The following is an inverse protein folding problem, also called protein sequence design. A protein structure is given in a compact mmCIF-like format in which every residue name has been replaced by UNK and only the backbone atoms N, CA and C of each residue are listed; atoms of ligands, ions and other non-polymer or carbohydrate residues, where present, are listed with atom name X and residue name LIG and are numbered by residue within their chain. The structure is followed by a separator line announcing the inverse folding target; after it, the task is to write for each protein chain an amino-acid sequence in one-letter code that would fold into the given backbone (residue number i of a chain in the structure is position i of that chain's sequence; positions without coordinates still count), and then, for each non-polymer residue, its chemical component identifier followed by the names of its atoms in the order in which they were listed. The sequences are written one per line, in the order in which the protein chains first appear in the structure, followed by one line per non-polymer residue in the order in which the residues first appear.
data_IF_439588464383
#
_entry.id   IF_439588464383
#
_cell.length_a   1.000
_cell.length_b   1.000
_cell.length_c   1.000
_cell.angle_alpha   90.00
_cell.angle_beta   90.00
_cell.angle_gamma   90.00
#
_symmetry.space_group_name_H-M   'P 1'
#
loop_
_entity.id
_entity.type
_entity.pdbx_description
1 polymer ?
#
# COMPACT_ATOMS: atom_id res chain seq x y z
N UNK A 1 -12.81 -19.93 -30.20
CA UNK A 1 -11.56 -19.38 -30.21
C UNK A 1 -10.85 -20.13 -29.03
N UNK A 2 -9.47 -20.95 -29.17
CA UNK A 2 -9.10 -22.35 -28.47
C UNK A 2 -8.75 -21.87 -27.06
N UNK A 3 -9.67 -22.24 -26.22
CA UNK A 3 -8.90 -22.15 -25.11
C UNK A 3 -7.58 -23.09 -24.58
N UNK A 4 -6.73 -21.94 -24.26
CA UNK A 4 -4.98 -22.58 -24.27
C UNK A 4 -5.48 -23.17 -22.28
N UNK A 5 -5.83 -24.63 -23.03
CA UNK A 5 -5.39 -25.61 -21.32
C UNK A 5 -3.75 -25.31 -20.93
N UNK A 6 -3.54 -24.73 -19.70
CA UNK A 6 -2.35 -24.99 -19.47
C UNK A 6 -2.31 -26.43 -19.46
N UNK A 7 -0.46 -26.64 -20.06
CA UNK A 7 0.05 -28.40 -20.00
C UNK A 7 -0.14 -28.70 -18.67
N UNK A 8 0.02 -28.15 -17.85
CA UNK A 8 0.65 -28.08 -16.13
C UNK A 8 -0.89 -27.93 -15.19
N UNK A 9 -1.17 -28.60 -14.98
CA UNK A 9 -2.22 -28.20 -13.95
C UNK A 9 -1.85 -27.09 -12.94
N UNK A 10 -2.49 -25.92 -12.62
CA UNK A 10 -2.23 -24.97 -11.43
C UNK A 10 -1.92 -25.22 -10.14
N UNK A 11 -1.12 -25.16 -9.42
CA UNK A 11 -0.61 -25.31 -7.89
C UNK A 11 -1.72 -24.31 -7.14
N UNK A 12 -2.81 -24.97 -6.52
CA UNK A 12 -3.80 -24.59 -5.41
C UNK A 12 -3.45 -23.91 -3.72
N UNK A 13 -3.70 -23.19 -3.70
CA UNK A 13 -3.68 -22.43 -2.27
C UNK A 13 -4.48 -22.54 -1.36
N UNK A 14 -4.60 -22.63 -0.38
CA UNK A 14 -5.62 -22.18 1.06
C UNK A 14 -4.83 -21.18 1.81
N UNK A 15 -5.26 -20.54 2.69
CA UNK A 15 -4.87 -19.63 3.58
C UNK A 15 -5.48 -19.75 4.59
N UNK A 16 -4.62 -20.18 5.68
CA UNK A 16 -4.46 -21.14 7.32
C UNK A 16 -5.33 -20.30 7.78
N UNK A 17 -5.58 -19.33 8.39
CA UNK A 17 -6.03 -18.54 9.23
C UNK A 17 -7.86 -18.12 8.78
N UNK A 18 -7.75 -17.77 7.23
CA UNK A 18 -8.73 -17.30 6.47
C UNK A 18 -9.60 -18.18 5.44
N UNK A 19 -10.22 -18.71 5.76
CA UNK A 19 -10.93 -20.26 5.31
C UNK A 19 -12.46 -19.55 4.29
N UNK A 20 -12.96 -18.07 4.83
CA UNK A 20 -13.79 -18.28 4.02
C UNK A 20 -13.33 -16.99 2.80
N UNK A 21 -12.14 -16.77 2.24
CA UNK A 21 -11.72 -16.07 1.15
C UNK A 21 -11.50 -17.82 0.20
N UNK A 22 -11.76 -18.99 0.63
CA UNK A 22 -11.48 -20.58 -0.23
C UNK A 22 -10.10 -20.64 -0.84
N UNK A 23 -10.25 -21.40 -1.92
CA UNK A 23 -9.07 -21.70 -3.09
C UNK A 23 -8.65 -20.63 -3.73
N UNK A 24 -7.37 -20.54 -4.09
CA UNK A 24 -6.37 -19.66 -4.41
C UNK A 24 -5.26 -20.06 -5.70
N UNK A 25 -5.15 -19.95 -7.08
CA UNK A 25 -3.85 -20.04 -8.07
C UNK A 25 -2.89 -18.87 -8.04
N UNK A 26 -1.55 -19.41 -7.75
CA UNK A 26 -0.67 -18.50 -7.65
C UNK A 26 -0.58 -17.59 -9.62
N UNK A 27 -0.94 -16.44 -9.60
CA UNK A 27 -0.91 -15.90 -10.28
C UNK A 27 0.73 -14.77 -10.55
N UNK A 28 1.19 -14.48 -9.96
CA UNK A 28 2.55 -13.64 -10.03
C UNK A 28 3.70 -14.37 -8.82
N UNK A 29 4.91 -14.05 -9.24
CA UNK A 29 5.81 -15.02 -8.22
C UNK A 29 7.04 -14.00 -8.66
N UNK A 30 7.72 -12.86 -7.27
CA UNK A 30 8.82 -11.67 -8.01
C UNK A 30 9.31 -11.99 -6.23
N UNK A 31 10.70 -12.08 -6.12
CA UNK A 31 11.43 -12.29 -5.17
C UNK A 31 10.85 -11.37 -3.95
N UNK A 32 10.15 -10.37 -3.96
CA UNK A 32 9.54 -9.41 -2.82
C UNK A 32 7.59 -9.74 -2.73
N UNK A 33 7.12 -10.79 -3.30
CA UNK A 33 5.76 -10.11 -3.55
C UNK A 33 5.32 -11.41 -4.29
N UNK A 34 4.05 -12.22 -3.99
CA UNK A 34 3.47 -13.45 -4.37
C UNK A 34 2.11 -13.06 -4.44
N UNK A 35 1.27 -12.92 -5.69
CA UNK A 35 0.06 -12.86 -5.70
C UNK A 35 -0.59 -13.67 -6.33
N UNK A 36 -1.90 -14.09 -5.50
CA UNK A 36 -2.97 -15.22 -5.84
C UNK A 36 -4.49 -14.69 -5.96
N UNK A 37 -4.81 -15.20 -6.86
CA UNK A 37 -6.14 -15.11 -7.52
C UNK A 37 -6.82 -16.06 -7.21
N UNK A 38 -8.23 -15.87 -5.56
CA UNK A 38 -9.12 -16.91 -5.56
C UNK A 38 -10.10 -16.78 -5.90
N UNK A 39 -10.50 -17.93 -5.32
CA UNK A 39 -12.00 -18.33 -6.00
C UNK A 39 -13.06 -17.44 -5.88
N UNK A 40 -12.81 -16.24 -4.89
CA UNK A 40 -14.02 -15.06 -4.65
C UNK A 40 -13.75 -14.17 -6.29
N UNK A 41 -12.48 -14.21 -6.34
CA UNK A 41 -12.48 -13.42 -7.91
C UNK A 41 -11.43 -12.38 -6.99
N UNK A 42 -11.05 -12.33 -6.29
CA UNK A 42 -10.01 -11.54 -5.31
C UNK A 42 -8.45 -11.35 -5.52
N UNK A 43 -8.02 -10.72 -6.35
CA UNK A 43 -6.51 -10.76 -5.76
C UNK A 43 -5.87 -10.78 -4.80
N UNK A 44 -4.87 -11.20 -4.13
CA UNK A 44 -4.51 -11.03 -3.25
C UNK A 44 -2.79 -10.71 -3.19
N UNK A 45 -2.12 -10.09 -2.93
CA UNK A 45 -0.85 -10.25 -2.97
C UNK A 45 -0.06 -9.89 -1.17
N UNK A 46 1.12 -10.94 -0.97
CA UNK A 46 1.78 -11.37 0.41
C UNK A 46 3.06 -10.62 -0.03
N UNK A 47 3.32 -10.36 0.94
CA UNK A 47 5.28 -9.69 1.26
C UNK A 47 5.54 -11.25 1.58
N UNK A 48 7.05 -11.56 1.50
CA UNK A 48 7.99 -12.91 2.09
C UNK A 48 7.50 -13.20 3.58
N UNK A 49 7.39 -12.65 4.23
CA UNK A 49 7.30 -12.68 5.82
C UNK A 49 6.12 -13.76 6.09
N UNK A 50 4.74 -13.18 5.20
CA UNK A 50 3.44 -14.17 4.87
C UNK A 50 3.44 -15.42 4.20
N UNK A 51 4.34 -15.58 3.30
CA UNK A 51 4.52 -16.65 2.88
C UNK A 51 3.75 -18.49 3.35
N UNK A 52 4.26 -18.42 4.51
CA UNK A 52 3.61 -19.47 5.26
C UNK A 52 2.37 -19.31 5.62
N UNK A 53 1.64 -18.30 5.01
CA UNK A 53 0.14 -18.37 5.76
C UNK A 53 -0.61 -19.21 4.56
N UNK A 54 0.14 -19.42 3.64
CA UNK A 54 -0.54 -19.98 2.00
C UNK A 54 0.05 -21.28 1.87
N UNK A 55 -0.81 -22.61 2.10
CA UNK A 55 -0.32 -24.01 1.89
C UNK A 55 -1.25 -24.32 0.85
N UNK A 56 -0.42 -25.30 0.49
CA UNK A 56 -0.27 -26.05 -0.88
C UNK A 56 -1.58 -27.20 -0.39
N UNK A 57 -2.25 -27.22 -1.41
CA UNK A 57 -3.27 -28.32 -1.21
C UNK A 57 -3.11 -28.86 -2.33
N UNK A 58 -2.96 -30.21 -2.38
CA UNK A 58 -3.09 -31.57 -3.46
C UNK A 58 -4.61 -31.18 -3.23
N UNK A 59 -4.71 -30.98 -4.70
CA UNK A 59 -6.15 -31.62 -5.68
C UNK A 59 -5.41 -32.20 -6.96
N UNK A 60 -6.97 -33.26 -7.06
CA UNK A 60 -6.65 -33.50 -8.68
C UNK A 60 -6.57 -32.70 -9.52
N UNK A 61 -5.80 -32.95 -11.08
CA UNK A 61 -5.47 -31.62 -11.67
C UNK A 61 -6.78 -31.23 -12.66
N UNK A 62 -8.12 -31.94 -12.84
CA UNK A 62 -9.22 -31.46 -12.87
C UNK A 62 -9.80 -30.73 -11.98
N UNK A 63 -9.61 -30.89 -11.27
CA UNK A 63 -10.30 -30.11 -9.95
C UNK A 63 -9.15 -28.41 -10.08
N UNK A 64 -7.73 -28.33 -9.76
CA UNK A 64 -6.88 -27.43 -9.80
C UNK A 64 -7.33 -26.36 -11.07
N UNK A 65 -7.65 -27.18 -12.45
CA UNK A 65 -7.75 -26.45 -13.61
C UNK A 65 -9.70 -25.75 -13.46
N UNK A 66 -10.58 -26.33 -12.96
CA UNK A 66 -11.78 -26.12 -12.64
C UNK A 66 -11.92 -24.60 -11.49
N UNK A 67 -10.81 -24.71 -10.49
CA UNK A 67 -10.47 -23.75 -9.54
C UNK A 67 -9.92 -22.12 -10.07
N UNK A 68 -9.01 -22.38 -11.05
CA UNK A 68 -8.74 -21.67 -12.03
C UNK A 68 -9.75 -20.82 -12.74
N UNK A 69 -10.26 -21.78 -13.42
CA UNK A 69 -11.52 -21.16 -14.33
C UNK A 69 -12.85 -20.01 -13.58
N UNK A 70 -12.72 -21.32 -12.32
CA UNK A 70 -14.01 -20.43 -11.61
C UNK A 70 -13.43 -18.66 -11.17
N UNK A 71 -12.09 -18.86 -10.39
CA UNK A 71 -11.09 -17.68 -9.82
C UNK A 71 -11.29 -16.52 -11.11
N UNK A 72 -11.16 -16.97 -12.10
CA UNK A 72 -10.86 -15.89 -13.32
C UNK A 72 -12.23 -15.83 -14.08
N UNK A 73 -13.22 -16.42 -13.94
CA UNK A 73 -14.41 -16.19 -14.17
C UNK A 73 -15.46 -15.29 -13.32
N UNK A 74 -14.97 -15.40 -12.19
CA UNK A 74 -15.55 -14.79 -11.02
C UNK A 74 -14.57 -13.15 -10.82
N UNK A 75 -13.10 -13.19 -11.51
CA UNK A 75 -12.66 -11.86 -11.52
C UNK A 75 -13.24 -10.68 -12.20
N UNK A 76 -13.47 -9.84 -11.08
CA UNK A 76 -14.19 -8.90 -11.49
C UNK A 76 -12.84 -7.84 -12.38
N UNK A 77 -13.12 -7.15 -13.23
CA UNK A 77 -12.06 -6.30 -13.97
C UNK A 77 -11.29 -5.83 -13.23
N UNK A 78 -9.97 -6.44 -13.21
CA UNK A 78 -8.72 -5.80 -12.25
C UNK A 78 -9.04 -4.77 -11.85
N UNK A 79 -8.97 -4.55 -10.68
CA UNK A 79 -8.68 -2.90 -9.75
C UNK A 79 -7.71 -3.11 -10.69
N UNK A 80 -7.54 -1.82 -11.33
CA UNK A 80 -6.29 -1.40 -12.36
C UNK A 80 -5.02 -1.45 -10.61
N UNK A 81 -4.38 -2.60 -11.11
CA UNK A 81 -2.97 -2.18 -10.64
C UNK A 81 -2.62 -0.48 -9.74
N UNK A 82 -2.43 -0.39 -8.98
CA UNK A 82 -2.15 0.71 -7.83
C UNK A 82 -1.59 1.82 -8.47
N UNK A 83 -1.73 2.00 -9.84
CA UNK A 83 -2.00 3.34 -10.80
C UNK A 83 -3.06 4.06 -10.20
N UNK A 84 -2.56 4.98 -9.49
CA UNK A 84 -3.37 5.68 -9.11
C UNK A 84 -4.53 6.66 -10.24
N UNK A 85 -5.76 6.42 -9.77
CA UNK A 85 -6.78 6.62 -10.51
C UNK A 85 -6.23 7.94 -11.50
N UNK A 86 -6.16 7.41 -12.30
CA UNK A 86 -6.13 8.42 -13.49
C UNK A 86 -7.51 9.40 -13.98
N UNK A 87 -8.87 8.57 -13.12
CA UNK A 87 -9.77 9.36 -12.82
C UNK A 87 -9.82 10.37 -12.14
N UNK A 88 -9.60 11.89 -12.44
CA UNK A 88 -9.56 12.54 -11.03
C UNK A 88 -10.20 12.46 -9.88
N UNK A 89 -9.94 12.54 -8.82
CA UNK A 89 -11.53 12.54 -8.23
C UNK A 89 -12.19 13.39 -8.13
N UNK A 90 -13.66 12.61 -8.35
CA UNK A 90 -14.91 13.64 -8.63
C UNK A 90 -14.92 14.87 -7.51
N UNK A 91 -14.83 15.78 -8.53
CA UNK A 91 -14.59 16.77 -7.65
C UNK A 91 -16.10 16.84 -6.86
N UNK A 92 -16.09 17.36 -5.23
CA UNK A 92 -16.93 16.87 -4.34
C UNK A 92 -18.01 18.16 -4.89
N UNK A 93 -19.55 17.96 -4.87
CA UNK A 93 -20.02 18.39 -5.20
C UNK A 93 -20.55 19.69 -4.10
N UNK A 94 -19.30 20.34 -4.12
CA UNK A 94 -19.27 21.67 -2.92
C UNK A 94 -18.91 22.79 -3.27
N UNK A 95 -19.68 23.91 -2.91
CA UNK A 95 -19.20 25.29 -3.65
C UNK A 95 -17.95 25.69 -2.53
N UNK A 96 -16.74 26.44 -3.48
CA UNK A 96 -15.87 27.03 -2.48
C UNK A 96 -16.22 28.03 -0.95
N UNK A 97 -17.67 28.89 -1.37
CA UNK A 97 -18.67 29.55 -0.13
C UNK A 97 -19.22 28.23 0.67
N UNK A 98 -19.19 27.22 0.32
CA UNK A 98 -19.87 25.74 1.37
C UNK A 98 -18.13 25.26 2.14
N UNK A 99 -17.76 25.20 1.20
CA UNK A 99 -16.11 24.57 2.01
C UNK A 99 -15.29 25.59 2.96
N UNK A 100 -15.45 27.08 2.86
CA UNK A 100 -15.20 27.80 3.63
C UNK A 100 -16.31 28.23 5.16
N UNK A 101 -17.71 28.15 4.72
CA UNK A 101 -18.59 27.95 6.00
C UNK A 101 -18.32 26.86 6.65
N UNK A 102 -18.11 25.16 5.91
CA UNK A 102 -17.19 23.96 6.83
C UNK A 102 -16.29 24.20 7.47
N UNK A 103 -15.13 24.74 6.89
CA UNK A 103 -14.51 25.21 7.40
C UNK A 103 -14.22 26.09 9.27
N UNK A 104 -15.04 27.43 9.12
CA UNK A 104 -15.09 28.15 9.60
C UNK A 104 -16.20 27.49 11.06
N UNK A 105 -17.29 26.53 10.40
CA UNK A 105 -17.94 25.95 11.76
C UNK A 105 -17.10 24.88 12.29
N UNK A 106 -16.11 24.62 11.67
CA UNK A 106 -14.78 23.59 12.63
C UNK A 106 -14.06 24.46 13.80
N UNK A 107 -14.01 25.00 12.83
CA UNK A 107 -12.15 26.21 13.28
C UNK A 107 -12.81 27.54 13.41
N UNK A 108 -13.66 28.00 14.34
CA UNK A 108 -14.37 29.59 14.19
C UNK A 108 -12.89 30.49 14.27
N UNK A 109 -11.64 30.22 14.53
CA UNK A 109 -10.64 30.87 14.49
C UNK A 109 -9.74 31.12 13.06
N UNK A 110 -10.64 29.83 12.17
CA UNK A 110 -9.77 29.49 11.30
C UNK A 110 -8.62 29.08 11.25
N UNK A 111 -7.20 29.93 10.60
CA UNK A 111 -6.23 28.61 10.46
C UNK A 111 -4.97 29.14 11.38
N UNK A 112 -5.72 30.24 12.94
CA UNK A 112 -4.99 30.22 14.19
C UNK A 112 -5.84 29.24 14.90
N UNK A 113 -6.93 28.16 14.77
CA UNK A 113 -7.39 27.78 15.80
C UNK A 113 -6.82 26.80 16.35
N UNK A 114 -6.59 26.25 17.36
CA UNK A 114 -5.76 25.47 18.45
C UNK A 114 -5.84 24.06 17.92
N UNK A 115 -6.76 23.46 17.48
CA UNK A 115 -7.23 22.04 16.69
C UNK A 115 -7.03 21.89 15.54
N UNK A 116 -7.20 23.27 14.65
CA UNK A 116 -6.41 23.12 13.52
C UNK A 116 -4.97 22.94 12.96
N UNK A 117 -4.37 23.98 13.95
CA UNK A 117 -2.72 23.60 13.77
C UNK A 117 -2.71 22.24 14.52
N UNK A 118 -2.93 21.71 15.66
CA UNK A 118 -2.32 20.53 15.74
C UNK A 118 -2.90 19.63 14.73
N UNK A 119 -4.10 19.34 14.52
CA UNK A 119 -4.23 18.35 13.65
C UNK A 119 -3.40 18.17 12.38
N UNK A 120 -2.87 19.90 11.93
CA UNK A 120 -2.23 19.71 10.39
C UNK A 120 -1.12 19.81 10.74
N UNK A 121 -0.44 20.39 11.92
CA UNK A 121 1.28 20.46 12.23
C UNK A 121 1.45 19.55 12.93
N UNK A 122 0.54 19.02 13.97
CA UNK A 122 1.09 18.23 14.88
C UNK A 122 1.55 18.91 16.51
N UNK A 123 1.62 18.00 17.44
CA UNK A 123 1.75 18.50 19.13
C UNK A 123 3.33 17.43 19.12
N UNK A 124 4.60 18.02 19.35
CA UNK A 124 5.22 16.71 19.49
C UNK A 124 4.92 15.70 20.88
N UNK A 125 5.03 14.63 20.81
CA UNK A 125 5.02 13.28 21.71
C UNK A 125 3.39 12.31 21.30
N UNK A 126 2.62 12.93 20.52
CA UNK A 126 1.61 11.92 19.99
C UNK A 126 1.72 10.75 19.22
N UNK A 127 0.84 10.01 19.46
CA UNK A 127 1.26 8.87 18.54
C UNK A 127 1.21 8.90 17.06
N UNK A 128 1.71 8.82 16.26
CA UNK A 128 1.76 9.42 14.91
C UNK A 128 2.02 10.64 14.76
N UNK A 129 2.85 11.58 15.41
CA UNK A 129 2.85 12.85 15.54
C UNK A 129 4.16 12.91 14.55
N UNK A 130 4.83 11.54 14.14
CA UNK A 130 6.10 11.88 13.18
C UNK A 130 5.67 12.54 11.62
N UNK A 131 4.56 11.37 11.60
CA UNK A 131 4.06 12.12 10.24
C UNK A 131 3.29 13.00 10.17
N UNK A 132 3.32 13.94 11.45
CA UNK A 132 2.57 15.14 10.98
C UNK A 132 3.84 16.67 10.73
N UNK A 133 3.47 17.32 10.00
CA UNK A 133 4.55 18.47 9.20
C UNK A 133 5.19 19.05 9.97
N UNK A 134 5.35 19.63 10.99
CA UNK A 134 5.87 19.82 11.80
C UNK A 134 7.36 19.04 12.35
N UNK A 135 7.26 17.68 12.84
CA UNK A 135 7.77 16.50 13.44
C UNK A 135 8.22 15.85 12.06
N UNK A 136 7.78 16.01 10.40
CA UNK A 136 8.21 15.85 9.45
C UNK A 136 9.83 16.65 8.86
N UNK A 137 9.42 18.51 9.27
CA UNK A 137 10.23 18.90 9.43
C UNK A 137 11.74 18.99 10.13
N UNK A 138 11.33 18.52 11.44
CA UNK A 138 12.20 18.58 12.38
C UNK A 138 13.23 17.45 12.38
N UNK A 139 12.96 15.98 11.47
CA UNK A 139 13.52 14.98 11.16
C UNK A 139 14.03 15.36 9.53
N UNK A 140 14.01 16.03 9.10
CA UNK A 140 14.12 16.89 7.47
C UNK A 140 15.67 17.38 7.67
N UNK A 141 15.25 18.02 9.30
CA UNK A 141 16.56 19.14 9.10
C UNK A 141 17.54 18.12 9.96
N UNK A 142 17.08 17.50 10.75
CA UNK A 142 18.08 16.66 11.48
C UNK A 142 18.97 15.91 10.57
N UNK A 143 18.47 15.18 9.71
CA UNK A 143 18.86 14.36 8.97
C UNK A 143 19.65 14.36 7.23
N UNK A 144 19.12 15.79 6.93
CA UNK A 144 19.01 16.20 6.00
C UNK A 144 20.12 17.89 6.56
N UNK A 145 20.06 18.43 7.44
CA UNK A 145 21.14 19.26 7.68
C UNK A 145 22.80 18.96 6.82
N UNK A 146 23.31 20.46 6.56
CA UNK A 146 24.20 20.32 5.71
C UNK A 146 25.85 19.91 6.32
N UNK A 147 25.82 20.35 7.85
CA UNK A 147 26.39 19.57 8.70
C UNK A 147 26.49 17.98 8.84
N UNK A 148 25.43 17.97 8.90
CA UNK A 148 25.46 15.86 8.81
C UNK A 148 25.70 15.61 7.61
N UNK A 149 25.35 15.83 6.72
CA UNK A 149 25.73 15.31 5.62
C UNK A 149 27.47 15.34 5.15
N UNK A 150 28.01 16.98 5.80
CA UNK A 150 29.26 16.96 5.67
C UNK A 150 30.02 15.99 6.57
N UNK A 151 29.80 15.79 7.17
CA UNK A 151 30.13 14.58 8.23
C UNK A 151 30.19 13.08 7.74
N UNK A 152 28.96 12.53 6.63
CA UNK A 152 29.06 11.60 6.12
C UNK A 152 29.93 11.71 5.11
N UNK A 153 29.83 12.83 4.25
CA UNK A 153 30.56 12.75 2.80
C UNK A 153 32.14 12.74 3.71
N UNK A 154 32.56 13.68 4.56
CA UNK A 154 33.82 13.23 4.81
C UNK A 154 34.09 11.99 5.47
N UNK A 155 33.15 11.09 5.52
CA UNK A 155 33.41 9.46 5.77
C UNK A 155 33.75 8.82 4.70
N UNK A 156 33.41 9.00 3.73
CA UNK A 156 33.44 8.72 2.33
C UNK A 156 32.16 7.56 2.06
N UNK A 157 31.10 7.91 3.38
CA UNK A 157 29.97 6.90 3.05
C UNK A 157 28.79 7.71 2.38
N UNK A 158 29.32 7.17 1.21
CA UNK A 158 28.47 7.61 0.22
C UNK A 158 27.16 6.97 0.11
N UNK A 159 27.44 5.08 0.01
CA UNK A 159 26.21 4.30 0.54
C UNK A 159 24.99 4.78 1.28
N UNK A 160 25.77 4.75 2.70
CA UNK A 160 24.65 5.62 3.92
C UNK A 160 23.56 6.20 3.59
N UNK A 161 24.82 7.71 2.66
CA UNK A 161 23.62 8.91 2.50
C UNK A 161 22.80 8.37 1.41
N UNK A 162 23.12 7.39 0.99
CA UNK A 162 21.86 6.97 -0.49
C UNK A 162 20.73 6.28 0.14
N UNK A 163 21.15 5.13 1.11
CA UNK A 163 20.43 4.58 1.95
C UNK A 163 19.39 5.51 2.54
N UNK A 164 20.13 6.99 3.76
CA UNK A 164 19.11 7.16 4.32
C UNK A 164 18.45 8.27 3.92
N UNK A 165 18.43 8.92 2.44
CA UNK A 165 17.89 9.66 2.03
C UNK A 165 16.66 8.50 0.85
N UNK A 166 16.89 7.49 0.51
CA UNK A 166 15.94 6.73 -0.01
C UNK A 166 14.88 6.19 1.02
N UNK A 167 15.25 5.89 2.01
CA UNK A 167 14.11 5.66 3.35
C UNK A 167 13.22 6.75 3.72
N UNK A 168 14.03 8.34 4.08
CA UNK A 168 12.98 9.15 4.16
C UNK A 168 12.17 9.25 3.22
N UNK A 169 12.74 9.34 1.94
CA UNK A 169 12.28 9.43 0.98
C UNK A 169 10.29 8.36 0.46
N UNK A 170 10.57 7.24 1.31
CA UNK A 170 9.76 6.09 1.20
C UNK A 170 8.91 6.90 2.37
N UNK A 171 9.63 6.92 3.63
CA UNK A 171 8.89 7.04 5.18
C UNK A 171 7.70 8.17 4.84
N UNK A 172 7.79 8.86 4.09
CA UNK A 172 6.91 10.22 4.01
C UNK A 172 5.46 10.20 3.34
N UNK A 173 5.39 8.92 2.78
CA UNK A 173 4.23 8.88 1.74
C UNK A 173 2.86 7.81 2.86
#
# INVERSE_FOLDING_TARGET
MPETTPSVPPRVFEHTGRKDWGRSVLLLEIPDKRTFLFEDGAERSFRPDYWHKMEIIEVLGNEAVRIDRIARRNQAPAPCSSRKSTVPPKKPDITFEQQVAYFMKLYPVGFEDEAYSKAERGEAGTKGAEKLKDAAIERAEALLSQKHLDDLMGNTSYEEIHQMIYEFLISTK
#
